data_IF_712176768597
#
_entry.id   IF_712176768597
#
_cell.length_a   1.000
_cell.length_b   1.000
_cell.length_c   1.000
_cell.angle_alpha   90.00
_cell.angle_beta   90.00
_cell.angle_gamma   90.00
#
_symmetry.space_group_name_H-M   'P 1'
#
loop_
_entity.id
_entity.type
_entity.pdbx_description
1 polymer ?
#
# COMPACT_ATOMS: atom_id res chain seq x y z
N UNK A 1 15.26 17.19 -3.34
CA UNK A 1 13.37 17.84 -2.91
C UNK A 1 13.13 18.58 -3.27
N UNK A 2 13.09 19.67 -4.09
CA UNK A 2 12.84 20.49 -5.06
C UNK A 2 13.03 19.95 -6.59
N UNK A 3 13.86 19.29 -7.13
CA UNK A 3 14.25 18.86 -8.06
C UNK A 3 12.98 17.34 -8.14
N UNK A 4 13.14 16.92 -7.34
CA UNK A 4 11.83 15.49 -7.17
C UNK A 4 10.59 15.65 -7.61
N UNK A 5 9.85 17.12 -6.54
CA UNK A 5 8.98 17.50 -6.55
C UNK A 5 8.48 18.14 -8.28
N UNK A 6 9.78 18.83 -8.88
CA UNK A 6 9.93 19.29 -10.38
C UNK A 6 9.10 18.34 -11.38
N UNK A 7 10.00 17.31 -11.02
CA UNK A 7 9.59 15.74 -11.89
C UNK A 7 8.20 15.10 -11.59
N UNK A 8 7.83 15.34 -10.65
CA UNK A 8 6.84 14.76 -10.01
C UNK A 8 5.56 16.16 -10.77
N UNK A 9 5.57 17.08 -10.73
CA UNK A 9 5.11 17.97 -11.83
C UNK A 9 4.77 17.76 -13.33
N UNK A 10 6.19 17.60 -13.69
CA UNK A 10 6.70 17.15 -15.08
C UNK A 10 5.77 16.10 -15.55
N UNK A 11 5.28 14.74 -14.06
CA UNK A 11 4.74 14.09 -14.38
C UNK A 11 3.07 13.85 -14.45
N UNK A 12 2.94 14.91 -14.44
CA UNK A 12 1.20 15.28 -13.85
C UNK A 12 0.75 14.97 -12.84
N UNK A 13 2.10 14.73 -11.98
CA UNK A 13 1.99 14.48 -10.61
C UNK A 13 1.96 15.63 -9.52
N UNK A 14 0.65 16.08 -8.43
CA UNK A 14 0.71 17.20 -7.71
C UNK A 14 0.27 16.64 -6.35
N UNK A 15 0.92 15.23 -5.97
CA UNK A 15 1.02 15.04 -4.28
C UNK A 15 2.00 14.00 -4.31
N UNK A 16 2.84 13.49 -3.40
CA UNK A 16 4.02 12.63 -3.04
C UNK A 16 3.68 11.55 -1.83
N UNK A 17 3.14 10.41 -1.93
CA UNK A 17 3.26 9.68 -1.13
C UNK A 17 4.94 9.58 -0.78
N UNK A 18 5.21 8.96 0.01
CA UNK A 18 6.71 8.26 0.28
C UNK A 18 6.39 7.16 1.27
N UNK A 19 7.33 6.01 0.51
CA UNK A 19 7.22 5.03 0.94
C UNK A 19 9.12 4.80 1.51
N UNK A 20 9.08 4.95 2.73
CA UNK A 20 10.60 4.27 3.11
C UNK A 20 11.07 3.21 3.52
N UNK A 21 11.73 2.57 3.14
CA UNK A 21 11.96 0.67 3.00
C UNK A 21 13.43 0.73 4.08
N UNK A 22 13.68 2.05 4.84
CA UNK A 22 14.96 2.13 5.45
C UNK A 22 14.39 1.64 6.93
N UNK A 23 15.58 1.16 8.32
CA UNK A 23 15.11 1.01 9.08
C UNK A 23 15.75 2.52 9.88
N UNK A 24 14.70 2.28 11.09
CA UNK A 24 14.80 3.49 12.04
C UNK A 24 16.53 3.70 12.27
N UNK A 25 17.14 4.50 12.66
CA UNK A 25 18.58 4.87 12.70
C UNK A 25 19.08 4.26 11.59
N UNK A 26 18.72 3.74 10.89
CA UNK A 26 19.63 3.86 9.49
C UNK A 26 20.23 5.11 8.70
N UNK A 27 21.68 5.56 8.82
CA UNK A 27 22.17 6.69 7.61
C UNK A 27 21.79 6.47 6.48
N UNK A 28 20.84 7.77 6.36
CA UNK A 28 20.66 8.89 5.14
C UNK A 28 21.77 8.50 4.56
N UNK A 29 22.48 8.38 3.22
CA UNK A 29 23.06 8.81 2.48
C UNK A 29 23.07 10.00 1.98
N UNK A 30 24.40 11.01 2.12
CA UNK A 30 24.53 12.18 2.13
C UNK A 30 24.15 12.89 0.49
N UNK A 31 22.99 13.52 0.48
CA UNK A 31 22.37 14.35 -0.42
C UNK A 31 21.27 13.69 -0.65
N UNK A 32 20.60 12.49 0.36
CA UNK A 32 19.30 12.44 0.06
C UNK A 32 18.43 12.48 1.40
N UNK A 33 17.10 13.20 1.01
CA UNK A 33 16.21 13.87 2.00
C UNK A 33 15.98 12.80 3.57
N UNK A 34 16.17 13.03 4.35
CA UNK A 34 16.09 12.79 5.73
C UNK A 34 14.45 12.86 6.25
N UNK A 35 14.10 11.71 7.04
CA UNK A 35 12.81 12.16 7.72
C UNK A 35 12.28 13.78 7.77
N UNK A 36 12.74 14.18 8.43
CA UNK A 36 12.29 15.82 8.66
C UNK A 36 12.55 16.50 7.27
N UNK A 37 12.98 16.34 6.40
CA UNK A 37 12.81 17.14 5.07
C UNK A 37 11.63 16.54 4.83
N UNK A 38 10.93 15.20 4.61
CA UNK A 38 9.64 14.81 4.24
C UNK A 38 8.74 15.16 5.10
N UNK A 39 9.31 15.71 6.37
CA UNK A 39 8.16 15.76 6.99
C UNK A 39 7.71 17.24 6.64
N UNK A 40 8.79 18.33 6.39
CA UNK A 40 8.79 19.65 6.19
C UNK A 40 8.53 19.90 4.69
N UNK A 41 8.13 19.19 3.84
CA UNK A 41 8.00 19.01 2.28
C UNK A 41 6.63 19.32 1.95
N UNK A 42 6.33 20.24 1.80
CA UNK A 42 4.55 20.19 1.85
C UNK A 42 4.02 19.95 0.56
N UNK A 43 4.55 19.28 -0.79
CA UNK A 43 4.16 18.13 -1.35
C UNK A 43 4.24 17.09 -1.43
N UNK A 44 4.31 16.45 0.19
CA UNK A 44 4.40 14.93 0.76
C UNK A 44 2.82 14.86 1.61
N UNK A 45 2.32 14.19 1.14
CA UNK A 45 0.67 14.13 1.66
C UNK A 45 0.64 13.20 2.48
N UNK A 46 1.28 11.98 2.27
CA UNK A 46 1.73 10.53 3.90
C UNK A 46 3.20 10.07 3.05
N UNK A 47 3.71 9.96 4.42
CA UNK A 47 4.69 8.75 4.68
C UNK A 47 4.61 8.12 5.38
N UNK A 48 5.05 6.95 5.06
CA UNK A 48 5.35 5.02 5.31
C UNK A 48 6.62 4.77 5.62
N UNK A 49 6.88 4.35 7.00
CA UNK A 49 8.19 3.65 6.97
C UNK A 49 7.72 1.83 7.37
N UNK A 50 8.59 1.12 6.21
CA UNK A 50 8.49 -0.38 5.95
C UNK A 50 9.50 -0.94 6.06
N UNK A 51 10.11 -1.26 7.48
CA UNK A 51 11.66 -1.70 7.51
C UNK A 51 11.68 -2.96 7.60
N UNK A 52 11.42 -3.59 5.93
CA UNK A 52 10.69 -5.39 6.10
C UNK A 52 12.13 -6.36 5.78
N UNK A 53 13.04 -5.92 5.45
CA UNK A 53 14.30 -6.29 5.62
C UNK A 53 15.76 -5.78 5.80
N UNK A 54 16.23 -6.41 7.17
CA UNK A 54 16.80 -5.69 7.88
C UNK A 54 18.39 -5.66 7.22
N UNK A 55 19.58 -5.12 6.99
CA UNK A 55 20.39 -5.01 6.08
C UNK A 55 21.93 -5.69 6.01
N UNK A 56 21.79 -6.66 7.38
CA UNK A 56 22.29 -7.08 7.97
C UNK A 56 21.91 -8.97 7.53
N UNK A 57 20.88 -8.86 6.98
CA UNK A 57 20.07 -10.07 6.45
C UNK A 57 19.57 -9.88 4.66
N UNK A 58 20.49 -8.77 4.06
CA UNK A 58 20.24 -8.16 2.68
C UNK A 58 20.98 -9.72 1.95
N UNK A 59 21.72 -10.59 2.12
CA UNK A 59 22.21 -11.11 1.63
C UNK A 59 21.91 -12.81 2.04
N UNK A 60 21.34 -12.73 3.29
CA UNK A 60 20.49 -13.92 3.62
C UNK A 60 18.97 -13.54 4.01
N UNK A 61 18.02 -13.87 3.20
CA UNK A 61 16.52 -13.37 3.53
C UNK A 61 16.28 -13.71 5.34
N UNK A 62 15.71 -13.04 6.15
CA UNK A 62 15.09 -13.30 7.41
C UNK A 62 13.78 -14.16 6.91
N UNK A 63 13.44 -14.98 7.98
CA UNK A 63 12.32 -16.12 7.84
C UNK A 63 11.01 -14.68 7.73
N UNK A 64 10.65 -14.80 6.41
CA UNK A 64 8.84 -13.86 6.37
C UNK A 64 8.18 -14.11 6.99
N UNK A 65 7.98 -13.55 8.30
CA UNK A 65 6.56 -14.02 9.24
C UNK A 65 5.50 -13.43 8.61
N UNK A 66 4.30 -13.83 8.93
CA UNK A 66 3.03 -13.43 8.81
C UNK A 66 2.63 -12.24 8.72
N UNK A 67 3.16 -11.06 10.01
CA UNK A 67 2.95 -10.04 10.45
C UNK A 67 3.79 -8.82 9.63
N UNK A 68 4.87 -9.58 8.88
CA UNK A 68 5.52 -8.74 8.10
C UNK A 68 4.81 -8.35 6.35
N UNK A 69 3.90 -9.03 6.13
CA UNK A 69 3.26 -9.77 5.03
C UNK A 69 1.81 -8.48 5.59
N UNK A 70 1.51 -8.66 6.09
CA UNK A 70 0.09 -8.09 6.50
C UNK A 70 0.33 -6.97 6.47
N UNK A 71 1.97 -6.53 7.23
CA UNK A 71 2.02 -4.99 7.20
C UNK A 71 2.48 -4.56 6.12
N UNK A 72 2.98 -5.44 4.97
CA UNK A 72 3.77 -4.93 3.63
C UNK A 72 2.00 -4.85 2.79
N UNK A 73 1.23 -5.49 3.16
CA UNK A 73 -0.55 -5.67 2.41
C UNK A 73 -0.99 -4.21 2.43
N UNK A 74 -0.66 -4.19 4.20
CA UNK A 74 -2.03 -2.61 4.33
C UNK A 74 -0.70 -1.50 4.01
N UNK A 75 0.11 -1.59 3.69
CA UNK A 75 0.68 -0.02 3.38
C UNK A 75 0.06 -0.08 1.53
N UNK A 76 0.49 -1.50 1.00
CA UNK A 76 0.24 -1.42 -0.49
C UNK A 76 -1.20 -0.76 -0.78
N UNK A 77 -1.96 -1.59 0.10
CA UNK A 77 -3.45 -1.14 0.37
C UNK A 77 -3.99 0.26 0.26
N UNK A 78 -3.54 1.30 1.61
CA UNK A 78 -3.00 2.33 2.13
C UNK A 78 -2.49 3.50 1.02
N UNK A 79 -1.35 2.67 0.42
CA UNK A 79 -1.20 3.97 -0.99
C UNK A 79 -2.14 3.30 -2.31
N UNK A 80 -2.36 2.14 -2.22
CA UNK A 80 -4.02 2.39 -3.13
C UNK A 80 -4.99 2.78 -3.48
N UNK A 81 -5.55 2.73 -1.92
CA UNK A 81 -7.23 3.00 -1.90
C UNK A 81 -7.08 4.49 -1.31
N UNK A 82 -6.17 5.26 -1.23
CA UNK A 82 -6.15 7.07 -1.39
C UNK A 82 -5.96 7.69 -2.53
N UNK A 83 -5.44 6.68 -3.76
CA UNK A 83 -6.06 6.65 -5.24
C UNK A 83 -7.51 6.87 -5.27
N UNK A 84 -8.43 6.47 -4.11
CA UNK A 84 -9.68 6.41 -4.55
C UNK A 84 -10.61 6.80 -3.27
N UNK A 85 -10.83 8.10 -2.85
CA UNK A 85 -11.76 8.67 -2.15
C UNK A 85 -11.64 8.41 -0.30
N UNK A 86 -11.29 9.05 0.34
CA UNK A 86 -11.71 9.47 1.67
C UNK A 86 -11.92 10.79 2.23
N UNK A 87 -13.06 11.69 2.69
CA UNK A 87 -13.23 12.23 3.22
C UNK A 87 -12.73 12.87 4.57
N UNK A 88 -12.84 13.96 5.36
CA UNK A 88 -11.88 14.06 6.11
C UNK A 88 -12.33 13.95 7.86
N UNK A 89 -13.04 13.04 7.93
CA UNK A 89 -13.78 12.00 8.91
C UNK A 89 -13.24 11.50 9.96
N UNK A 90 -12.58 10.27 9.46
CA UNK A 90 -11.90 9.13 10.13
C UNK A 90 -10.57 8.84 10.70
N UNK A 91 -9.84 10.05 10.79
CA UNK A 91 -8.75 9.44 11.06
C UNK A 91 -7.62 9.73 12.01
N UNK A 92 -8.57 9.99 13.34
CA UNK A 92 -8.25 9.61 14.79
C UNK A 92 -7.86 8.69 15.70
N UNK A 93 -7.43 7.64 14.47
CA UNK A 93 -7.24 5.92 15.20
C UNK A 93 -5.94 5.38 14.92
N UNK A 94 -5.47 5.93 14.26
CA UNK A 94 -3.83 5.80 13.79
C UNK A 94 -2.63 6.24 14.31
N UNK A 95 -2.61 6.71 15.97
CA UNK A 95 -1.24 7.49 16.16
C UNK A 95 -0.83 6.69 17.57
N UNK A 96 0.50 6.12 17.22
CA UNK A 96 0.94 4.94 18.16
C UNK A 96 0.84 3.33 18.23
N UNK A 97 1.49 2.85 17.39
CA UNK A 97 2.09 1.58 17.72
C UNK A 97 3.75 1.57 17.59
N UNK A 98 4.14 1.93 18.56
CA UNK A 98 5.42 1.62 19.11
C UNK A 98 5.11 -0.21 20.28
N UNK A 99 5.69 -0.69 19.30
CA UNK A 99 5.61 -2.12 20.27
C UNK A 99 7.22 -2.40 21.13
N UNK A 100 7.27 -3.00 21.99
CA UNK A 100 8.37 -3.10 22.33
C UNK A 100 9.02 -4.40 22.17
N UNK A 101 8.90 -4.89 20.80
CA UNK A 101 8.98 -6.01 20.22
C UNK A 101 9.96 -5.71 18.71
N UNK A 102 11.05 -4.25 18.82
CA UNK A 102 11.47 -4.34 17.81
C UNK A 102 11.04 -4.31 16.54
N UNK A 103 10.07 -4.39 15.92
CA UNK A 103 9.63 -4.67 15.09
C UNK A 103 8.30 -3.18 14.21
N UNK A 104 8.88 -3.01 13.13
CA UNK A 104 7.99 -1.97 12.00
C UNK A 104 7.34 -0.91 12.81
N UNK A 105 8.06 0.60 12.99
CA UNK A 105 6.92 1.33 13.31
C UNK A 105 5.90 1.97 12.49
N UNK A 106 4.69 1.57 12.16
CA UNK A 106 4.11 2.45 11.11
C UNK A 106 3.94 3.88 11.41
N UNK A 107 5.18 4.69 10.93
CA UNK A 107 5.27 6.31 11.39
C UNK A 107 4.33 7.43 10.13
N UNK A 108 2.98 7.02 10.40
CA UNK A 108 1.92 8.47 9.25
C UNK A 108 2.01 9.15 9.77
N UNK A 109 2.05 10.13 9.25
CA UNK A 109 2.19 11.89 9.85
C UNK A 109 1.81 12.62 8.63
N UNK A 110 0.60 13.22 8.96
CA UNK A 110 -0.13 13.88 8.10
C UNK A 110 -1.42 14.97 8.46
N UNK A 111 -2.04 14.86 10.04
CA UNK A 111 -3.06 15.08 10.65
C UNK A 111 -2.97 17.07 10.47
N UNK A 112 -2.27 17.80 9.58
CA UNK A 112 -2.35 19.11 9.54
C UNK A 112 -1.73 19.97 8.43
N UNK A 113 -1.68 19.31 7.46
CA UNK A 113 -1.68 20.07 6.12
C UNK A 113 -2.93 19.93 5.58
N UNK A 114 -3.87 21.00 6.06
CA UNK A 114 -4.92 21.73 5.20
C UNK A 114 -4.96 21.25 3.84
N UNK A 115 -5.81 19.86 3.61
CA UNK A 115 -6.28 19.86 1.99
C UNK A 115 -6.67 20.50 1.34
N UNK A 116 -5.69 21.84 1.28
CA UNK A 116 -6.68 22.76 0.57
C UNK A 116 -6.82 22.50 -0.93
N UNK A 117 -8.36 22.17 -1.05
CA UNK A 117 -8.20 22.36 -2.17
C UNK A 117 -7.31 22.14 -3.78
N UNK A 118 -7.24 20.73 -3.94
CA UNK A 118 -6.46 20.27 -4.82
C UNK A 118 -7.52 19.22 -5.42
N UNK A 119 -7.95 20.37 -6.64
CA UNK A 119 -8.98 19.80 -7.40
C UNK A 119 -9.11 18.55 -8.02
N UNK A 120 -10.06 17.89 -8.17
CA UNK A 120 -10.22 16.85 -8.85
C UNK A 120 -9.58 15.98 -9.97
N UNK A 121 -8.42 16.35 -10.88
CA UNK A 121 -7.22 16.20 -11.49
C UNK A 121 -6.28 15.57 -11.28
N UNK A 122 -5.77 15.68 -9.37
CA UNK A 122 -4.27 15.90 -8.89
C UNK A 122 -3.85 13.93 -8.82
N UNK A 123 -2.78 13.49 -10.15
CA UNK A 123 -2.68 12.62 -9.84
C UNK A 123 -1.37 12.31 -8.69
N UNK A 124 -1.77 11.23 -7.77
CA UNK A 124 -0.63 11.03 -6.95
C UNK A 124 0.87 10.26 -7.55
N UNK A 125 1.53 10.41 -6.96
CA UNK A 125 2.87 10.00 -7.04
C UNK A 125 3.62 9.01 -6.05
N UNK A 126 4.16 7.97 -6.08
CA UNK A 126 4.72 7.36 -5.05
C UNK A 126 6.34 7.11 -4.95
N UNK A 127 6.64 7.75 -4.28
CA UNK A 127 8.42 7.93 -4.22
C UNK A 127 8.87 6.91 -2.80
N UNK A 128 9.00 5.61 -3.96
CA UNK A 128 9.95 4.55 -2.85
C UNK A 128 11.49 4.64 -2.65
N UNK A 129 11.83 4.46 -1.33
CA UNK A 129 13.41 5.06 -1.64
C UNK A 129 13.71 3.66 -0.09
N UNK A 130 14.90 3.58 -0.76
CA UNK A 130 15.72 2.62 0.50
C UNK A 130 17.05 3.39 0.64
N UNK A 131 17.88 2.83 1.07
CA UNK A 131 19.49 2.86 1.38
C UNK A 131 20.18 3.28 0.13
N UNK A 132 20.08 1.81 -0.83
CA UNK A 132 20.62 1.66 -2.43
C UNK A 132 19.56 2.71 -3.28
N UNK A 133 18.67 2.01 -3.32
CA UNK A 133 17.11 2.54 -3.57
C UNK A 133 16.72 0.96 -4.83
N UNK A 134 18.03 -0.15 -4.65
CA UNK A 134 17.50 -0.83 -5.66
C UNK A 134 17.10 -2.48 -4.83
N UNK A 135 17.22 -2.83 -3.87
CA UNK A 135 16.80 -4.32 -3.37
C UNK A 135 15.25 -3.65 -2.41
N UNK A 136 15.30 -3.53 -1.48
CA UNK A 136 14.58 -3.13 -0.44
C UNK A 136 13.28 -2.41 -1.71
N UNK A 137 13.58 -1.39 -1.87
CA UNK A 137 12.31 -0.71 -2.66
C UNK A 137 11.73 -1.41 -4.34
N UNK A 138 12.72 -2.36 -4.43
CA UNK A 138 12.49 -3.28 -5.56
C UNK A 138 11.27 -4.43 -4.75
N UNK A 139 11.73 -4.64 -3.96
CA UNK A 139 10.21 -6.04 -3.41
C UNK A 139 9.45 -5.03 -2.77
N UNK A 140 9.50 -3.59 -2.18
CA UNK A 140 8.30 -2.94 -2.23
C UNK A 140 7.39 -2.74 -3.48
N UNK A 141 8.12 -2.52 -4.52
CA UNK A 141 7.18 -2.33 -5.74
C UNK A 141 6.90 -3.40 -6.75
N UNK A 142 7.56 -4.72 -6.50
CA UNK A 142 7.25 -5.56 -7.00
C UNK A 142 5.79 -6.09 -6.63
N UNK A 143 5.65 -5.91 -4.65
CA UNK A 143 4.73 -6.49 -4.19
C UNK A 143 3.34 -5.78 -4.44
N UNK A 144 3.58 -4.19 -4.64
CA UNK A 144 2.53 -3.48 -4.92
C UNK A 144 1.92 -3.50 -6.30
N UNK A 145 3.41 -3.86 -7.41
CA UNK A 145 2.50 -4.47 -8.37
C UNK A 145 1.53 -5.34 -8.57
N UNK A 146 2.37 -6.72 -8.29
CA UNK A 146 1.08 -7.77 -8.05
C UNK A 146 0.29 -7.71 -7.32
N UNK A 147 0.06 -7.07 -6.17
CA UNK A 147 -0.85 -7.19 -5.16
C UNK A 147 -2.44 -6.04 -5.98
N UNK A 148 -1.59 -4.67 -6.17
CA UNK A 148 -3.13 -3.67 -6.21
C UNK A 148 -3.00 -3.64 -7.73
N UNK A 149 -2.35 -3.94 -8.37
CA UNK A 149 -2.19 -3.60 -9.86
C UNK A 149 -2.50 -4.86 -10.70
N UNK A 150 -2.44 -5.73 -9.85
CA UNK A 150 -2.94 -7.37 -10.66
C UNK A 150 -1.79 -7.90 -11.56
N UNK A 151 -0.84 -7.71 -11.88
CA UNK A 151 0.57 -7.64 -12.49
C UNK A 151 0.98 -9.21 -12.13
N UNK A 152 1.41 -9.90 -13.23
CA UNK A 152 1.99 -11.26 -12.97
C UNK A 152 3.59 -10.72 -12.78
N UNK A 153 3.97 -11.72 -12.49
CA UNK A 153 5.77 -11.65 -11.41
C UNK A 153 6.51 -11.34 -12.40
N UNK A 154 6.33 -11.86 -14.13
CA UNK A 154 7.49 -11.93 -14.70
C UNK A 154 7.15 -10.11 -15.82
N UNK A 155 5.68 -9.74 -15.81
CA UNK A 155 5.02 -8.85 -16.28
C UNK A 155 5.72 -7.24 -15.10
N UNK A 156 5.32 -7.61 -14.34
CA UNK A 156 6.33 -6.62 -12.85
C UNK A 156 7.72 -6.57 -12.74
N UNK A 157 8.06 -7.31 -13.13
CA UNK A 157 10.01 -7.93 -13.36
C UNK A 157 10.38 -7.01 -14.12
N UNK A 158 9.79 -7.13 -15.53
CA UNK A 158 10.07 -6.51 -16.72
C UNK A 158 9.58 -5.09 -16.61
N UNK A 159 8.27 -4.75 -16.50
CA UNK A 159 8.23 -3.16 -16.04
C UNK A 159 9.39 -2.64 -14.83
N UNK A 160 9.51 -2.79 -14.34
CA UNK A 160 10.55 -2.79 -13.10
C UNK A 160 11.84 -2.43 -13.72
N UNK A 161 12.31 -3.16 -14.91
CA UNK A 161 13.61 -3.32 -15.17
C UNK A 161 14.06 -2.40 -16.68
N UNK A 162 12.70 -2.06 -17.39
CA UNK A 162 12.93 -0.79 -17.87
C UNK A 162 13.07 0.51 -17.42
N UNK A 163 12.86 0.79 -15.88
CA UNK A 163 12.44 1.98 -15.39
C UNK A 163 14.70 1.90 -14.69
N UNK A 164 14.66 0.65 -14.11
CA UNK A 164 15.96 0.84 -13.81
C UNK A 164 16.64 -0.19 -13.96
N UNK A 165 17.75 -0.67 -14.12
CA UNK A 165 19.05 -2.45 -14.26
C UNK A 165 18.88 -2.59 -12.29
N UNK A 166 18.05 -2.99 -11.86
CA UNK A 166 17.47 -4.10 -10.85
C UNK A 166 17.75 -5.45 -11.07
N UNK A 167 18.60 -5.61 -9.82
CA UNK A 167 19.68 -7.13 -9.08
C UNK A 167 19.17 -7.74 -8.16
N UNK A 168 17.82 -7.81 -7.88
CA UNK A 168 17.25 -9.06 -6.46
C UNK A 168 17.89 -10.05 -6.18
N UNK A 169 18.29 -10.22 -4.96
CA UNK A 169 18.45 -11.42 -4.38
C UNK A 169 17.68 -12.63 -5.06
N UNK A 170 17.92 -13.81 -4.85
CA UNK A 170 16.70 -15.07 -4.69
C UNK A 170 15.55 -14.82 -3.90
N UNK A 171 17.10 -14.27 -2.71
CA UNK A 171 15.69 -13.85 -1.30
C UNK A 171 14.52 -13.29 -1.27
N UNK A 172 15.20 -12.18 -2.12
CA UNK A 172 14.28 -11.01 -2.71
C UNK A 172 12.80 -10.96 -2.87
N UNK A 173 13.27 -12.31 -4.03
CA UNK A 173 12.22 -12.83 -5.13
C UNK A 173 11.21 -13.83 -4.50
N UNK A 174 12.07 -14.60 -3.68
CA UNK A 174 10.84 -15.30 -2.47
C UNK A 174 10.10 -14.65 -1.89
N UNK A 175 10.71 -13.29 -1.29
CA UNK A 175 9.74 -12.86 -0.32
C UNK A 175 8.96 -11.99 -1.38
N UNK A 176 8.96 -11.71 -2.57
CA UNK A 176 7.77 -10.99 -2.89
C UNK A 176 6.56 -12.00 -3.62
N UNK A 177 7.21 -13.41 -3.96
CA UNK A 177 6.26 -14.54 -4.38
C UNK A 177 5.51 -15.01 -2.97
N UNK A 178 6.32 -14.80 -2.09
CA UNK A 178 5.74 -15.35 -0.55
C UNK A 178 4.30 -13.94 -0.45
N UNK A 179 4.72 -12.90 -0.44
CA UNK A 179 3.28 -11.65 -0.33
C UNK A 179 2.24 -12.39 -1.50
N UNK A 180 2.87 -12.14 -2.21
CA UNK A 180 1.77 -12.51 -3.08
C UNK A 180 0.97 -13.77 -3.18
N UNK A 181 1.72 -14.86 -3.00
CA UNK A 181 0.16 -15.90 -1.89
C UNK A 181 -0.22 -15.80 -0.94
N UNK A 182 0.75 -15.00 -0.11
CA UNK A 182 -0.13 -14.07 1.06
C UNK A 182 -1.55 -13.43 0.66
N UNK A 183 -1.47 -12.47 -0.17
CA UNK A 183 -2.68 -11.58 -0.55
C UNK A 183 -3.97 -12.90 -1.43
N UNK A 184 -2.92 -12.85 -2.28
CA UNK A 184 -4.14 -13.90 -2.73
C UNK A 184 -5.17 -15.17 -1.90
N UNK A 185 -4.33 -15.95 -1.10
CA UNK A 185 -5.04 -16.30 0.48
C UNK A 185 -5.92 -15.86 1.12
N UNK A 186 -5.47 -14.30 1.30
CA UNK A 186 -6.20 -13.25 1.90
C UNK A 186 -7.36 -12.86 1.32
N UNK A 187 -7.30 -12.86 0.13
CA UNK A 187 -8.65 -12.70 -1.02
C UNK A 187 -9.33 -13.39 -0.90
N UNK A 188 -8.96 -14.69 -1.24
CA UNK A 188 -9.90 -15.48 -1.13
C UNK A 188 -10.78 -16.21 -0.33
N UNK A 189 -10.17 -15.87 1.11
CA UNK A 189 -10.79 -15.92 2.46
C UNK A 189 -12.30 -14.90 2.81
N UNK A 190 -11.61 -13.49 2.45
CA UNK A 190 -12.67 -12.34 1.78
C UNK A 190 -13.71 -12.71 1.19
N UNK A 191 -13.51 -13.13 -0.16
CA UNK A 191 -14.86 -13.81 -1.11
C UNK A 191 -15.41 -14.69 -0.63
N UNK A 192 -14.74 -15.68 -0.16
CA UNK A 192 -15.63 -16.90 0.73
C UNK A 192 -16.17 -16.53 1.83
N UNK A 193 -16.00 -15.17 2.61
CA UNK A 193 -16.56 -14.86 3.61
C UNK A 193 -17.99 -13.59 3.30
N UNK A 194 -17.15 -12.93 2.24
CA UNK A 194 -18.62 -12.11 1.34
C UNK A 194 -19.58 -13.23 0.67
N UNK A 195 -19.04 -14.81 -0.22
CA UNK A 195 -20.25 -15.26 -0.80
C UNK A 195 -21.29 -16.01 0.30
N UNK A 196 -20.32 -15.84 1.27
CA UNK A 196 -21.18 -16.59 2.86
C UNK A 196 -22.12 -16.01 3.34
N UNK A 197 -21.77 -14.77 3.15
CA UNK A 197 -22.64 -13.42 3.60
C UNK A 197 -24.32 -13.40 2.94
N UNK A 198 -23.55 -13.19 1.24
CA UNK A 198 -24.12 -12.90 0.64
C UNK A 198 -25.66 -13.98 0.92
N UNK A 199 -24.90 -15.34 0.63
CA UNK A 199 -25.96 -16.87 1.06
C UNK A 199 -26.90 -16.70 1.75
N UNK A 200 -26.42 -16.27 3.15
CA UNK A 200 -26.92 -15.89 4.49
C UNK A 200 -28.19 -14.82 3.92
N UNK A 201 -28.41 -14.05 3.45
CA UNK A 201 -28.89 -12.70 3.07
C UNK A 201 -30.02 -13.50 2.05
N UNK A 202 -29.28 -14.18 1.00
CA UNK A 202 -30.00 -15.02 -0.11
C UNK A 202 -31.28 -16.11 0.22
N UNK A 203 -30.50 -16.11 1.27
CA UNK A 203 -31.45 -18.02 2.10
C UNK A 203 -32.87 -17.47 2.47
N UNK A 204 -32.98 -16.57 3.11
CA UNK A 204 -34.59 -15.61 3.70
C UNK A 204 -35.04 -15.68 2.65
N UNK A 205 -34.22 -14.73 1.61
CA UNK A 205 -35.63 -13.96 0.64
C UNK A 205 -36.05 -15.00 -0.47
N UNK A 206 -35.19 -16.28 -0.86
CA UNK A 206 -35.26 -17.37 -1.31
C UNK A 206 -36.54 -17.54 -0.27
N UNK A 207 -36.10 -18.21 1.13
CA UNK A 207 -37.82 -18.94 2.03
C UNK A 207 -38.96 -18.08 1.50
N UNK A 208 -39.10 -17.28 1.43
CA UNK A 208 -40.05 -15.90 1.27
C UNK A 208 -40.99 -16.76 0.32
N UNK A 209 -42.28 -16.14 0.22
CA UNK A 209 -43.28 -16.74 -0.28
C UNK A 209 -43.67 -16.00 -2.04
N UNK A 210 -44.23 -16.23 -2.87
CA UNK A 210 -43.77 -15.79 -4.10
C UNK A 210 -44.32 -14.37 -4.68
N UNK A 211 -44.95 -14.49 -3.26
CA UNK A 211 -46.35 -13.02 -3.41
C UNK A 211 -44.92 -11.89 -2.69
N UNK A 212 -44.12 -12.11 -1.60
CA UNK A 212 -43.59 -11.29 -0.85
C UNK A 212 -42.17 -10.71 -1.45
N UNK A 213 -41.77 -12.06 -2.27
CA UNK A 213 -40.38 -12.12 -3.21
C UNK A 213 -40.71 -10.62 -4.14
N UNK A 214 -41.64 -10.68 -4.85
CA UNK A 214 -42.17 -9.87 -6.60
C UNK A 214 -42.21 -8.67 -5.21
N UNK A 215 -43.31 -8.73 -4.15
CA UNK A 215 -42.85 -7.05 -3.76
C UNK A 215 -41.43 -6.32 -2.96
N UNK A 216 -40.65 -7.22 -2.52
CA UNK A 216 -39.07 -7.10 -2.69
C UNK A 216 -38.61 -6.48 -3.62
N UNK A 217 -38.73 -7.14 -4.38
CA UNK A 217 -38.59 -6.87 -5.92
C UNK A 217 -38.70 -5.61 -6.45
N UNK A 218 -39.96 -5.35 -6.49
CA UNK A 218 -40.61 -3.95 -6.81
C UNK A 218 -40.20 -2.78 -5.91
N UNK A 219 -39.71 -3.49 -4.63
CA UNK A 219 -39.27 -1.93 -3.40
C UNK A 219 -38.18 -1.51 -3.80
N UNK A 220 -37.04 -2.89 -4.30
CA UNK A 220 -35.64 -2.85 -4.17
C UNK A 220 -35.17 -1.96 -5.93
N UNK A 221 -36.15 -2.25 -7.30
CA UNK A 221 -36.41 -1.35 -8.24
C UNK A 221 -36.12 -0.07 -8.04
N UNK A 222 -37.41 0.63 -6.86
CA UNK A 222 -37.35 1.83 -6.47
C UNK A 222 -36.69 2.77 -5.78
N UNK A 223 -35.70 1.76 -5.37
CA UNK A 223 -34.54 2.48 -4.56
C UNK A 223 -33.30 2.25 -5.30
N UNK A 224 -33.01 1.89 -6.25
CA UNK A 224 -32.15 1.95 -7.76
C UNK A 224 -32.13 2.97 -8.03
#
# INVERSE_FOLDING_TARGET
MLELWRQCLARGGSMLSVVSCMELGETVPPGFATLKDWERFPGVVDYYCVPFIAPEKQENAPQVGNEMLELLSTVCRSVHMELTIVDAGQVDTQKNLLDSTGFCSLLRFGDRKERVLLKANHQRIVYIMCKTGEKRAWVFAMAYLMSQCGMEYQEADRHLRQLREFHPSPAQVEIALKFLMHTFKAQRAEDRAEEHTYLKVLTPVLSLSLYYRNRLFRELERLA
#
